data_IF_033496395986
#
_entry.id   IF_033496395986
#
_cell.length_a   1.000
_cell.length_b   1.000
_cell.length_c   1.000
_cell.angle_alpha   90.00
_cell.angle_beta   90.00
_cell.angle_gamma   90.00
#
_symmetry.space_group_name_H-M   'P 1'
#
loop_
_entity.id
_entity.type
_entity.pdbx_description
1 polymer ?
#
# COMPACT_ATOMS: atom_id res chain seq x y z
N UNK A 1 -3.37 19.39 -15.29
CA UNK A 1 -3.58 18.23 -16.29
C UNK A 1 -3.38 17.98 -17.89
N UNK A 2 -3.76 18.84 -18.58
CA UNK A 2 -3.44 19.08 -20.03
C UNK A 2 -2.12 19.39 -20.18
N UNK A 3 -1.32 20.12 -19.67
CA UNK A 3 0.03 20.26 -19.92
C UNK A 3 0.76 19.44 -20.00
N UNK A 4 0.69 18.43 -18.65
CA UNK A 4 1.51 17.49 -17.80
C UNK A 4 1.70 16.30 -19.02
N UNK A 5 0.39 15.57 -19.84
CA UNK A 5 0.22 15.39 -20.81
C UNK A 5 0.78 15.45 -22.17
N UNK A 6 0.79 16.66 -22.25
CA UNK A 6 0.96 17.52 -23.70
C UNK A 6 2.99 17.21 -23.51
N UNK A 7 3.23 17.72 -22.35
CA UNK A 7 4.67 17.55 -22.21
C UNK A 7 5.20 16.05 -22.09
N UNK A 8 4.40 15.27 -21.75
CA UNK A 8 5.18 13.94 -21.63
C UNK A 8 4.83 13.16 -23.30
N UNK A 9 3.52 13.88 -24.16
CA UNK A 9 3.48 13.32 -25.40
C UNK A 9 4.30 13.78 -26.23
N UNK A 10 5.25 14.98 -25.95
CA UNK A 10 6.12 15.94 -27.19
C UNK A 10 7.34 14.92 -26.87
N UNK A 11 7.25 14.58 -25.12
CA UNK A 11 9.26 14.23 -24.85
C UNK A 11 9.05 12.90 -26.05
N UNK A 12 7.87 12.07 -25.70
CA UNK A 12 8.09 10.77 -26.29
C UNK A 12 7.76 11.00 -27.91
N UNK A 13 7.34 11.56 -28.45
CA UNK A 13 7.02 11.66 -29.95
C UNK A 13 8.77 11.95 -30.42
N UNK A 14 9.37 13.37 -30.00
CA UNK A 14 10.98 13.74 -30.25
C UNK A 14 11.68 13.09 -29.77
N UNK A 15 11.70 12.20 -28.63
CA UNK A 15 12.65 11.85 -27.95
C UNK A 15 12.28 10.34 -27.11
N UNK A 16 12.19 9.62 -28.10
CA UNK A 16 12.05 7.78 -27.81
C UNK A 16 12.93 7.15 -26.68
N UNK A 17 12.38 6.73 -25.73
CA UNK A 17 13.77 5.96 -24.93
C UNK A 17 14.87 5.31 -26.18
N UNK A 18 15.85 5.30 -25.44
CA UNK A 18 17.13 5.34 -26.18
C UNK A 18 17.09 3.53 -26.37
N UNK A 19 17.95 3.21 -27.10
CA UNK A 19 18.30 1.73 -27.52
C UNK A 19 18.40 0.87 -26.55
N UNK A 20 19.37 1.42 -25.30
CA UNK A 20 19.14 0.46 -24.55
C UNK A 20 18.00 -0.15 -23.00
N UNK A 21 17.71 1.32 -23.42
CA UNK A 21 15.84 0.66 -22.69
C UNK A 21 14.65 0.48 -23.29
N UNK A 22 14.94 0.58 -24.22
CA UNK A 22 14.05 -0.56 -25.25
C UNK A 22 14.80 -1.91 -25.28
N UNK A 23 15.27 -2.22 -25.23
CA UNK A 23 16.49 -3.64 -24.96
C UNK A 23 16.03 -4.28 -23.61
N UNK A 24 16.34 -3.32 -22.65
CA UNK A 24 15.72 -3.61 -21.33
C UNK A 24 14.18 -4.44 -21.01
N UNK A 25 13.71 -3.21 -21.78
CA UNK A 25 12.19 -3.32 -21.68
C UNK A 25 12.08 -4.74 -22.16
N UNK A 26 12.50 -4.81 -23.54
CA UNK A 26 11.97 -6.22 -24.33
C UNK A 26 12.26 -7.19 -23.10
N UNK A 27 13.67 -7.40 -22.26
CA UNK A 27 14.11 -8.70 -21.68
C UNK A 27 12.53 -8.61 -20.47
N UNK A 28 11.85 -7.73 -20.10
CA UNK A 28 10.95 -7.90 -19.07
C UNK A 28 9.85 -8.83 -19.60
N UNK A 29 9.75 -8.80 -21.12
CA UNK A 29 9.07 -9.79 -21.70
C UNK A 29 9.20 -11.62 -21.52
N UNK A 30 10.62 -11.34 -21.34
CA UNK A 30 10.99 -12.89 -21.11
C UNK A 30 10.22 -13.84 -20.30
N UNK A 31 9.72 -15.08 -20.65
CA UNK A 31 9.85 -16.12 -19.78
C UNK A 31 9.28 -16.34 -18.25
N UNK A 32 11.27 -16.29 -18.29
CA UNK A 32 11.84 -15.99 -16.92
C UNK A 32 11.26 -14.91 -16.06
N UNK A 33 11.49 -13.59 -16.46
CA UNK A 33 10.60 -12.47 -15.96
C UNK A 33 9.15 -12.51 -15.38
N UNK A 34 8.31 -13.08 -16.49
CA UNK A 34 7.14 -13.11 -16.08
C UNK A 34 7.25 -13.84 -15.16
N UNK A 35 7.74 -15.66 -15.12
CA UNK A 35 7.79 -15.83 -13.90
C UNK A 35 8.48 -15.88 -12.52
N UNK A 36 8.89 -14.97 -12.15
CA UNK A 36 9.40 -13.96 -11.35
C UNK A 36 8.50 -13.05 -10.82
N UNK A 37 8.04 -12.52 -12.00
CA UNK A 37 6.55 -11.25 -11.25
C UNK A 37 5.62 -12.41 -10.99
N UNK A 38 5.30 -13.41 -11.31
CA UNK A 38 4.13 -14.53 -11.29
C UNK A 38 3.99 -14.58 -9.64
N UNK A 39 5.93 -15.19 -9.16
CA UNK A 39 5.38 -15.43 -8.38
C UNK A 39 5.35 -14.38 -6.96
N UNK A 40 6.08 -13.34 -7.35
CA UNK A 40 5.80 -11.92 -6.53
C UNK A 40 4.76 -11.48 -6.00
N UNK A 41 4.04 -11.63 -7.14
CA UNK A 41 2.17 -11.71 -6.81
C UNK A 41 1.47 -12.82 -6.18
N UNK A 42 2.17 -14.05 -6.40
CA UNK A 42 1.93 -15.01 -5.16
C UNK A 42 2.04 -14.67 -3.90
N UNK A 43 3.35 -14.33 -3.60
CA UNK A 43 4.00 -13.69 -2.24
C UNK A 43 3.06 -12.47 -2.21
N UNK A 44 2.54 -11.71 -2.35
CA UNK A 44 1.87 -10.33 -2.38
C UNK A 44 0.30 -10.71 -2.21
N UNK A 45 -0.26 -11.74 -2.51
CA UNK A 45 -1.54 -12.20 -1.78
C UNK A 45 -1.36 -13.13 -0.91
N UNK A 46 -0.44 -14.02 -0.19
CA UNK A 46 -0.10 -14.23 0.96
C UNK A 46 0.00 -13.24 2.51
N UNK A 47 0.79 -12.00 1.88
CA UNK A 47 0.75 -10.94 3.09
C UNK A 47 -0.35 -10.11 2.65
N UNK A 48 -1.36 -10.19 1.54
CA UNK A 48 -2.26 -9.44 1.53
C UNK A 48 -3.60 -10.74 2.85
N UNK A 49 -3.46 -11.76 3.09
CA UNK A 49 -4.49 -12.33 3.80
C UNK A 49 -3.83 -12.37 5.32
N UNK A 50 -2.72 -11.87 5.63
CA UNK A 50 -1.89 -11.85 6.87
C UNK A 50 -2.61 -10.79 7.04
N UNK A 51 -2.46 -9.68 6.45
CA UNK A 51 -2.88 -8.22 6.68
C UNK A 51 -4.47 -8.07 6.72
N UNK A 52 -5.49 -8.52 5.85
CA UNK A 52 -7.02 -8.55 6.21
C UNK A 52 -7.22 -9.10 7.64
N UNK A 53 -6.69 -10.26 7.47
CA UNK A 53 -7.37 -11.37 8.98
C UNK A 53 -6.63 -10.46 9.96
N UNK A 54 -5.30 -9.84 10.11
CA UNK A 54 -4.60 -9.15 11.19
C UNK A 54 -5.66 -8.03 11.50
N UNK A 55 -6.13 -7.32 10.65
CA UNK A 55 -6.72 -5.83 10.83
C UNK A 55 -7.99 -6.67 11.25
N UNK A 56 -8.73 -7.48 10.72
CA UNK A 56 -10.19 -8.06 11.15
C UNK A 56 -10.20 -8.28 12.52
N UNK A 57 -8.93 -9.07 13.05
CA UNK A 57 -9.06 -9.48 14.46
C UNK A 57 -8.53 -8.08 15.45
N UNK A 58 -8.21 -7.30 14.85
CA UNK A 58 -7.92 -5.86 16.14
C UNK A 58 -8.96 -4.85 16.19
N UNK A 59 -9.55 -5.76 15.25
CA UNK A 59 -10.96 -4.37 14.82
C UNK A 59 -11.83 -3.31 13.94
N UNK A 60 -10.54 -3.67 13.39
CA UNK A 60 -10.46 -2.47 12.07
C UNK A 60 -10.43 -3.52 10.87
N UNK A 61 -11.54 -3.92 10.35
CA UNK A 61 -11.56 -4.84 9.56
C UNK A 61 -11.69 -3.37 7.65
N UNK A 62 -11.02 -4.16 6.59
CA UNK A 62 -11.29 -3.58 5.50
C UNK A 62 -12.25 -3.73 4.95
N UNK A 63 -13.22 -3.01 4.21
CA UNK A 63 -14.72 -2.95 3.58
C UNK A 63 -15.02 -3.34 2.52
N UNK A 64 -13.50 -2.72 1.83
CA UNK A 64 -13.06 -3.11 0.31
C UNK A 64 -11.80 -4.05 0.20
N UNK A 65 -12.54 -5.09 -0.09
CA UNK A 65 -10.55 -5.81 -0.03
C UNK A 65 -9.98 -5.60 -1.35
N UNK A 66 -8.85 -5.20 -1.83
CA UNK A 66 -8.49 -4.76 -2.95
C UNK A 66 -7.89 -6.16 -3.77
N UNK A 67 -8.15 -5.62 -4.61
CA UNK A 67 -7.96 -7.13 -5.65
C UNK A 67 -6.29 -6.90 -6.30
N UNK A 68 -5.73 -5.88 -6.22
CA UNK A 68 -4.52 -5.78 -6.64
C UNK A 68 -3.30 -4.58 -5.91
N UNK A 69 -2.28 -4.12 -6.15
CA UNK A 69 -1.37 -3.58 -5.58
C UNK A 69 -1.19 -4.35 -4.39
N UNK A 70 -0.41 -3.27 -3.27
CA UNK A 70 0.10 -4.12 -2.29
C UNK A 70 -0.53 -3.09 -1.06
N UNK A 71 -1.65 -2.35 -0.92
CA UNK A 71 -1.88 -1.86 -0.02
C UNK A 71 -3.38 -2.20 0.45
N UNK A 72 -3.63 -2.12 1.48
CA UNK A 72 -5.30 -2.15 2.73
C UNK A 72 -5.12 -0.87 3.21
N UNK A 73 -6.98 -0.14 2.55
CA UNK A 73 -7.31 0.78 3.10
C UNK A 73 -8.32 0.83 3.82
N UNK A 74 -8.69 1.44 5.16
CA UNK A 74 -9.38 1.12 6.04
C UNK A 74 -9.93 2.14 7.05
N UNK A 75 -11.38 1.74 7.42
CA UNK A 75 -11.23 2.84 8.56
C UNK A 75 -11.53 2.62 10.27
N UNK A 76 -10.60 3.68 10.55
CA UNK A 76 -10.37 3.66 11.98
C UNK A 76 -11.36 4.57 12.96
N UNK A 77 -12.34 5.33 12.25
CA UNK A 77 -13.62 5.71 12.90
C UNK A 77 -14.00 5.26 14.53
N UNK A 78 -14.18 3.74 14.72
CA UNK A 78 -14.59 3.31 15.84
C UNK A 78 -13.41 3.64 17.27
N UNK A 79 -12.13 4.42 16.88
CA UNK A 79 -10.51 4.49 17.55
C UNK A 79 -11.19 5.76 18.40
N UNK A 80 -11.94 6.72 17.98
CA UNK A 80 -12.19 8.28 18.28
C UNK A 80 -10.66 8.82 17.94
N UNK A 81 -10.37 8.72 17.21
CA UNK A 81 -9.06 9.33 16.85
C UNK A 81 -9.15 9.82 15.52
N UNK A 82 -8.69 11.44 14.95
CA UNK A 82 -8.85 11.27 13.22
C UNK A 82 -7.04 10.73 12.94
N UNK A 83 -7.35 9.81 11.64
CA UNK A 83 -6.16 9.58 11.03
C UNK A 83 -4.87 10.09 11.22
N UNK A 84 -4.89 11.35 11.13
CA UNK A 84 -3.50 12.06 11.24
C UNK A 84 -3.03 11.59 12.45
N UNK A 85 -3.85 11.98 13.75
CA UNK A 85 -3.54 11.57 15.43
C UNK A 85 -3.24 10.10 15.54
N UNK A 86 -4.15 9.15 14.72
CA UNK A 86 -3.67 7.88 14.50
C UNK A 86 -2.66 7.42 14.19
N UNK A 87 -1.96 8.07 12.88
CA UNK A 87 -0.80 7.72 12.37
C UNK A 87 0.10 8.00 13.14
N UNK A 88 0.26 9.45 13.80
CA UNK A 88 1.88 9.52 14.70
C UNK A 88 1.37 8.78 15.66
N UNK A 89 0.34 8.78 16.52
CA UNK A 89 0.56 7.92 17.39
C UNK A 89 0.68 6.50 17.62
N UNK A 90 0.54 5.43 16.40
CA UNK A 90 0.69 4.59 15.62
C UNK A 90 2.03 4.09 15.91
N UNK A 91 2.83 5.62 15.22
CA UNK A 91 4.40 5.11 14.85
C UNK A 91 5.02 5.72 16.11
N UNK A 92 4.52 6.16 16.88
CA UNK A 92 5.59 6.52 18.24
C UNK A 92 4.78 5.46 18.94
N UNK A 93 4.30 5.05 19.54
CA UNK A 93 3.82 4.16 20.20
C UNK A 93 4.10 2.56 20.48
N UNK A 94 3.64 2.31 18.65
CA UNK A 94 3.40 0.82 17.83
C UNK A 94 4.65 0.70 17.04
N UNK A 95 5.61 1.81 16.87
CA UNK A 95 6.63 1.52 15.79
C UNK A 95 5.65 1.00 14.78
N UNK A 96 4.53 0.88 14.29
CA UNK A 96 3.86 0.87 12.92
C UNK A 96 3.61 2.64 12.40
N UNK A 97 3.75 2.24 11.24
CA UNK A 97 3.95 3.38 9.92
C UNK A 97 2.80 2.97 8.70
N UNK A 98 2.33 4.26 9.12
CA UNK A 98 0.94 3.73 7.83
C UNK A 98 1.05 5.31 7.06
N UNK A 99 -0.29 5.84 6.58
CA UNK A 99 -0.16 6.63 5.73
C UNK A 99 -1.61 6.73 6.01
N UNK A 100 -1.97 8.91 6.40
CA UNK A 100 -3.35 9.01 7.02
C UNK A 100 -4.03 9.31 5.35
N UNK A 101 -5.77 9.26 5.54
CA UNK A 101 -6.58 8.94 4.39
C UNK A 101 -6.24 10.48 3.69
N UNK A 102 -5.83 11.38 4.10
CA UNK A 102 -5.82 12.86 3.58
C UNK A 102 -5.18 12.91 2.13
N UNK A 103 -4.42 12.22 2.13
CA UNK A 103 -3.31 11.50 0.98
C UNK A 103 -4.00 11.07 0.04
N UNK A 104 -5.07 10.68 0.15
CA UNK A 104 -5.74 9.62 -1.08
C UNK A 104 -7.33 10.90 -1.46
N UNK A 105 -7.73 11.80 -0.74
CA UNK A 105 -9.09 12.73 -0.79
C UNK A 105 -10.03 12.85 0.33
N UNK A 106 -10.45 13.86 0.12
CA UNK A 106 -11.32 14.50 0.66
C UNK A 106 -12.40 13.76 1.42
N UNK A 107 -12.89 13.04 0.84
CA UNK A 107 -14.05 12.00 1.56
C UNK A 107 -13.48 11.39 2.48
N UNK A 108 -12.23 10.56 2.80
CA UNK A 108 -12.18 9.57 4.15
C UNK A 108 -10.89 10.52 4.66
N UNK A 109 -10.91 11.63 4.27
CA UNK A 109 -9.28 12.11 5.19
C UNK A 109 -9.61 11.69 6.18
N UNK A 110 -10.08 12.53 7.07
CA UNK A 110 -9.75 12.06 8.64
C UNK A 110 -10.41 10.15 9.23
N UNK A 111 -10.97 10.24 8.62
CA UNK A 111 -11.47 8.30 9.18
C UNK A 111 -10.65 6.85 8.29
N UNK A 112 -9.42 7.49 7.66
CA UNK A 112 -8.86 6.17 6.51
C UNK A 112 -7.77 6.16 7.03
N UNK A 113 -7.10 5.19 6.91
CA UNK A 113 -5.87 4.77 6.91
C UNK A 113 -5.31 3.94 6.22
N UNK A 114 -4.16 4.16 5.39
CA UNK A 114 -3.32 2.98 4.78
C UNK A 114 -2.30 2.23 4.98
N UNK A 115 -2.23 1.25 4.71
CA UNK A 115 -1.33 0.28 5.49
C UNK A 115 -0.96 -0.51 4.24
N UNK A 116 0.74 -0.65 3.88
CA UNK A 116 1.59 -1.60 3.18
C UNK A 116 1.59 -2.41 3.37
N UNK A 117 1.25 -3.76 2.97
CA UNK A 117 1.92 -4.88 2.70
C UNK A 117 2.85 -5.77 1.77
N UNK A 118 3.73 -4.41 1.58
CA UNK A 118 4.84 -4.82 0.57
C UNK A 118 6.48 -4.73 1.67
N UNK A 119 6.39 -5.39 3.42
CA UNK A 119 7.27 -5.71 4.36
C UNK A 119 7.21 -7.30 4.32
N UNK A 120 8.39 -8.02 4.75
CA UNK A 120 8.19 -9.31 4.88
C UNK A 120 6.92 -9.84 6.21
N UNK A 121 6.35 -11.01 5.64
CA UNK A 121 5.23 -11.83 6.33
C UNK A 121 6.13 -11.67 8.30
N UNK A 122 6.84 -12.17 8.41
CA UNK A 122 7.32 -11.60 9.97
C UNK A 122 7.11 -10.34 10.14
N UNK A 123 7.60 -9.31 9.77
CA UNK A 123 7.29 -7.68 9.48
C UNK A 123 5.84 -7.45 10.00
N UNK A 124 5.27 -7.86 8.86
CA UNK A 124 3.42 -8.02 8.83
C UNK A 124 2.99 -8.15 10.14
N UNK A 125 3.15 -9.61 10.62
CA UNK A 125 2.67 -10.02 11.83
C UNK A 125 3.15 -9.66 12.86
N UNK A 126 4.09 -9.08 13.28
CA UNK A 126 4.83 -8.01 14.20
C UNK A 126 4.04 -6.85 13.76
N UNK A 127 4.29 -6.20 13.11
CA UNK A 127 3.56 -4.88 13.11
C UNK A 127 1.74 -4.83 13.18
N UNK A 128 1.44 -6.14 13.14
CA UNK A 128 -0.54 -6.11 13.45
C UNK A 128 -0.55 -6.06 14.43
N UNK A 129 0.78 -7.36 15.61
CA UNK A 129 0.68 -7.28 17.14
C UNK A 129 0.39 -5.84 17.96
N UNK A 130 1.66 -5.59 17.03
CA UNK A 130 2.20 -4.05 17.98
C UNK A 130 0.81 -2.62 17.82
N UNK A 131 0.18 -3.29 16.66
CA UNK A 131 -0.96 -2.30 16.28
C UNK A 131 -2.27 -2.54 17.13
N UNK A 132 -2.32 -3.95 17.41
CA UNK A 132 -3.28 -4.39 18.08
C UNK A 132 -3.04 -3.80 19.42
N UNK A 133 -2.11 -4.19 20.24
CA UNK A 133 -1.83 -3.80 21.22
C UNK A 133 -2.02 -2.14 21.35
N UNK A 134 -1.74 -1.27 20.76
CA UNK A 134 -2.02 0.22 20.56
C UNK A 134 -3.62 0.49 20.24
N UNK A 135 -4.41 -0.10 19.36
CA UNK A 135 -6.10 -0.27 19.09
C UNK A 135 -6.39 -0.38 20.34
N UNK A 136 -6.38 -1.54 21.48
CA UNK A 136 -6.68 -1.63 22.79
C UNK A 136 -6.11 -1.05 23.93
N UNK A 137 -5.20 -0.15 23.76
CA UNK A 137 -4.81 1.09 24.63
C UNK A 137 -5.56 2.50 24.83
N UNK A 138 -6.43 2.67 23.23
CA UNK A 138 -7.42 3.47 23.16
C UNK A 138 -8.70 3.81 24.04
#
# INVERSE_FOLDING_TARGET
HQHFIQHLCVRNLFFGSGSPTQHAALACFTPESLAECEARRQELLARRRIVIDGLKRIGLPVEVEPNGAFYAYFDISRTGLDAWTFCERALDEAHVALTPGRDFGAATADTHVRLSYAASREALTEGLERLGTFVESL
#
